data_IF_094975768087
#
_entry.id   IF_094975768087
#
_cell.length_a   1.000
_cell.length_b   1.000
_cell.length_c   1.000
_cell.angle_alpha   90.00
_cell.angle_beta   90.00
_cell.angle_gamma   90.00
#
_symmetry.space_group_name_H-M   'P 1'
#
loop_
_entity.id
_entity.type
_entity.pdbx_description
1 polymer ?
#
# COMPACT_ATOMS: atom_id res chain seq x y z
N UNK A 1 -6.80 28.76 6.19
CA UNK A 1 -5.76 27.65 5.50
C UNK A 1 -5.21 27.12 7.15
N UNK A 2 -5.21 26.07 7.26
CA UNK A 2 -4.59 25.11 8.62
C UNK A 2 -3.29 25.97 8.30
N UNK A 3 -2.36 25.67 9.07
CA UNK A 3 -0.74 26.47 9.28
C UNK A 3 -0.44 24.87 8.91
N UNK A 4 1.02 24.73 8.41
CA UNK A 4 1.56 23.47 7.78
C UNK A 4 2.32 23.38 9.02
N UNK A 5 2.68 22.48 9.62
CA UNK A 5 3.92 22.21 10.57
C UNK A 5 5.11 21.67 9.54
N UNK A 6 6.47 22.34 10.19
CA UNK A 6 7.37 22.10 9.52
C UNK A 6 7.75 20.77 9.88
N UNK A 7 8.61 19.76 8.87
CA UNK A 7 9.06 18.40 9.40
C UNK A 7 10.54 18.43 9.12
N UNK A 8 10.86 17.87 9.70
CA UNK A 8 12.71 17.34 9.67
C UNK A 8 12.54 16.01 9.44
N UNK A 9 13.13 15.51 8.36
CA UNK A 9 13.39 13.86 8.52
C UNK A 9 14.40 13.31 8.38
N UNK A 10 14.55 12.23 9.42
CA UNK A 10 15.35 11.40 9.50
C UNK A 10 16.39 10.23 8.24
N UNK A 11 16.87 10.04 8.05
CA UNK A 11 17.71 8.56 7.19
C UNK A 11 17.98 7.53 8.38
N UNK A 12 17.33 7.18 9.28
CA UNK A 12 17.78 6.02 10.34
C UNK A 12 17.29 4.76 9.73
N UNK A 13 17.98 4.18 10.51
CA UNK A 13 18.66 2.57 10.47
C UNK A 13 17.32 1.98 11.48
N UNK A 14 16.79 1.30 11.14
CA UNK A 14 15.45 0.72 12.51
C UNK A 14 15.83 -0.34 13.18
N UNK A 15 17.25 -0.81 12.06
CA UNK A 15 17.31 -2.71 13.12
C UNK A 15 18.61 -1.95 13.83
N UNK A 16 19.61 -1.15 13.72
CA UNK A 16 21.17 -0.80 14.15
C UNK A 16 20.79 0.27 14.78
N UNK A 17 19.40 1.40 14.68
CA UNK A 17 20.18 2.20 15.26
C UNK A 17 20.78 3.48 14.75
N UNK A 18 21.24 3.72 13.61
CA UNK A 18 22.50 4.53 12.97
C UNK A 18 21.48 5.27 11.95
N UNK A 19 22.30 6.41 11.81
CA UNK A 19 21.67 7.65 11.27
C UNK A 19 22.81 7.61 10.35
N UNK A 20 22.24 8.03 9.01
CA UNK A 20 22.62 8.21 7.67
C UNK A 20 22.63 10.13 7.00
N UNK A 21 23.52 10.31 6.54
CA UNK A 21 23.30 11.49 6.11
C UNK A 21 22.20 11.68 4.79
N UNK A 22 22.17 10.75 4.08
CA UNK A 22 21.80 10.54 2.73
C UNK A 22 20.98 9.12 2.42
N UNK A 23 19.68 9.00 1.86
CA UNK A 23 18.76 8.07 1.79
C UNK A 23 19.72 6.92 1.11
N UNK A 24 20.70 7.42 0.42
CA UNK A 24 21.07 6.35 -0.85
C UNK A 24 22.33 5.66 -0.11
N UNK A 25 22.62 6.55 1.18
CA UNK A 25 24.10 5.72 1.95
C UNK A 25 22.75 4.63 3.08
N UNK A 26 21.38 5.26 3.68
CA UNK A 26 20.93 4.34 4.42
C UNK A 26 20.66 2.67 3.26
N UNK A 27 19.76 3.08 1.60
CA UNK A 27 19.91 2.05 1.02
C UNK A 27 21.29 1.04 1.19
N UNK A 28 22.94 1.80 1.22
CA UNK A 28 23.72 0.90 0.82
C UNK A 28 24.01 0.19 2.42
N UNK A 29 23.37 0.91 3.12
CA UNK A 29 23.90 0.40 4.69
C UNK A 29 22.58 -0.97 5.00
N UNK A 30 21.86 -0.53 4.95
CA UNK A 30 20.80 -1.76 4.87
C UNK A 30 20.61 -3.00 3.81
N UNK A 31 21.24 -2.97 2.55
CA UNK A 31 21.72 -4.00 1.91
C UNK A 31 23.07 -4.70 2.30
N UNK A 32 24.07 -4.20 3.25
CA UNK A 32 25.24 -4.54 3.60
C UNK A 32 24.93 -4.94 4.82
N UNK A 33 24.45 -4.51 5.83
CA UNK A 33 24.90 -4.65 7.01
C UNK A 33 23.47 -5.80 7.70
N UNK A 34 22.35 -5.41 6.89
CA UNK A 34 20.55 -6.12 6.88
C UNK A 34 20.37 -7.32 6.51
N UNK A 35 21.21 -6.98 4.97
CA UNK A 35 21.04 -8.14 3.65
C UNK A 35 19.34 -7.58 3.62
N UNK A 36 18.95 -6.38 3.86
CA UNK A 36 17.25 -5.47 3.25
C UNK A 36 17.53 -5.19 1.76
N UNK A 37 17.27 -5.81 0.82
CA UNK A 37 17.26 -5.20 -0.85
C UNK A 37 16.01 -4.12 -1.37
N UNK A 38 16.09 -3.02 -1.10
CA UNK A 38 14.83 -2.15 -0.71
C UNK A 38 15.39 -1.69 -2.39
N UNK A 39 14.27 -1.41 -2.99
CA UNK A 39 14.40 -0.57 -4.27
C UNK A 39 14.53 1.02 -4.31
N UNK A 40 15.43 1.44 -5.02
CA UNK A 40 16.18 2.89 -4.98
C UNK A 40 14.49 3.76 -5.52
N UNK A 41 14.45 5.26 -4.94
CA UNK A 41 13.56 6.24 -5.80
C UNK A 41 13.77 6.28 -6.75
N UNK A 42 12.76 6.57 -7.96
CA UNK A 42 12.99 7.00 -9.35
C UNK A 42 13.84 8.81 -9.22
N UNK A 43 14.90 8.93 -9.79
CA UNK A 43 15.62 10.00 -10.16
C UNK A 43 15.03 10.85 -10.59
N UNK A 44 15.62 12.12 -10.15
CA UNK A 44 14.83 13.19 -10.92
C UNK A 44 13.42 13.50 -10.70
N UNK A 45 12.63 13.21 -9.36
CA UNK A 45 11.15 13.42 -9.12
C UNK A 45 11.33 14.27 -7.55
N UNK A 46 10.83 15.05 -7.36
CA UNK A 46 10.72 15.60 -6.00
C UNK A 46 9.79 14.91 -5.30
N UNK A 47 10.01 15.23 -3.95
CA UNK A 47 8.87 14.69 -3.07
C UNK A 47 7.75 15.97 -3.40
N UNK A 48 6.19 14.97 -3.44
CA UNK A 48 5.16 15.30 -3.41
C UNK A 48 4.57 16.52 -2.03
N UNK A 49 4.16 17.12 -2.40
CA UNK A 49 3.58 18.46 -1.54
C UNK A 49 2.85 17.66 -0.33
N UNK A 50 2.71 17.60 0.84
CA UNK A 50 2.15 17.60 1.27
C UNK A 50 1.35 18.85 2.18
N UNK A 51 -0.30 18.76 2.22
CA UNK A 51 -0.90 19.76 2.77
C UNK A 51 -0.44 19.65 4.33
N UNK A 52 -0.37 19.02 5.15
CA UNK A 52 0.28 18.78 6.18
C UNK A 52 1.37 19.13 6.82
N UNK A 53 1.98 19.23 5.83
CA UNK A 53 3.89 19.00 6.12
C UNK A 53 4.65 20.13 5.47
N UNK A 54 5.42 20.72 5.84
CA UNK A 54 6.12 21.75 5.04
C UNK A 54 7.80 20.78 5.38
N UNK A 55 8.93 20.34 4.34
CA UNK A 55 9.53 19.08 4.90
C UNK A 55 10.90 20.71 4.79
N UNK A 56 11.50 20.60 5.88
CA UNK A 56 12.95 21.44 5.93
C UNK A 56 14.10 20.51 5.84
N UNK A 57 15.28 21.17 5.34
CA UNK A 57 17.02 20.22 5.92
C UNK A 57 17.03 20.63 6.76
N UNK A 58 16.66 21.46 7.53
CA UNK A 58 17.72 21.49 8.83
C UNK A 58 16.74 21.39 9.84
N UNK A 59 17.68 20.48 11.21
CA UNK A 59 16.66 20.11 12.23
C UNK A 59 16.13 21.31 13.09
N UNK A 60 16.96 22.27 12.81
CA UNK A 60 16.83 23.38 13.91
C UNK A 60 15.61 24.22 13.32
N UNK A 61 15.38 24.41 12.24
CA UNK A 61 14.23 25.00 11.56
C UNK A 61 13.04 23.63 11.73
N UNK A 62 12.98 22.67 12.05
CA UNK A 62 11.51 22.07 12.48
C UNK A 62 11.14 22.31 13.46
N UNK A 63 9.81 21.84 13.46
CA UNK A 63 8.77 21.52 15.10
C UNK A 63 8.56 19.96 15.19
N UNK A 64 8.78 19.28 14.02
CA UNK A 64 8.59 17.80 14.04
C UNK A 64 9.65 16.82 13.46
N UNK A 65 10.48 16.31 14.28
CA UNK A 65 10.81 15.12 13.94
C UNK A 65 10.35 13.37 13.02
N UNK A 66 10.33 13.49 11.94
CA UNK A 66 9.93 12.21 11.48
C UNK A 66 11.18 11.12 11.02
N UNK A 67 10.80 10.07 10.71
CA UNK A 67 11.65 8.89 10.16
C UNK A 67 11.14 8.71 8.38
N UNK A 68 12.01 8.86 7.59
CA UNK A 68 11.84 8.59 6.43
C UNK A 68 11.71 7.55 5.52
N UNK A 69 11.04 6.63 4.79
CA UNK A 69 11.73 5.52 4.28
C UNK A 69 12.47 6.05 3.14
N UNK A 70 14.00 5.38 2.86
CA UNK A 70 14.31 5.54 1.10
C UNK A 70 14.66 4.92 0.23
N UNK A 71 12.90 3.88 0.92
CA UNK A 71 12.76 3.55 -0.94
C UNK A 71 11.08 3.89 -1.06
N UNK A 72 10.38 4.56 -0.89
CA UNK A 72 9.70 5.71 -1.22
C UNK A 72 9.15 7.49 -0.29
N UNK A 73 7.82 7.81 -0.98
CA UNK A 73 7.83 9.07 -0.21
C UNK A 73 7.69 8.98 1.42
N UNK A 74 6.76 7.93 1.63
CA UNK A 74 6.68 7.70 3.31
C UNK A 74 7.43 8.20 4.38
N UNK A 75 6.74 8.61 5.80
CA UNK A 75 7.76 8.85 6.81
C UNK A 75 6.61 8.49 8.33
N UNK A 76 7.30 8.35 8.78
CA UNK A 76 6.76 7.68 10.00
C UNK A 76 7.48 8.63 11.73
N UNK A 77 6.13 8.20 12.35
CA UNK A 77 6.74 9.22 14.09
C UNK A 77 7.52 8.25 14.76
N UNK A 78 7.55 7.25 14.48
CA UNK A 78 8.65 5.91 15.38
C UNK A 78 9.62 5.10 14.51
N UNK A 79 10.73 4.72 14.64
CA UNK A 79 11.37 4.00 14.15
C UNK A 79 10.84 2.54 13.84
N UNK A 80 9.91 2.18 14.96
CA UNK A 80 9.53 0.66 14.99
C UNK A 80 8.34 0.50 13.49
N UNK A 81 7.67 1.74 13.60
CA UNK A 81 6.51 1.91 12.40
C UNK A 81 7.32 2.05 10.85
N UNK A 82 8.47 2.62 10.68
CA UNK A 82 9.39 2.49 9.69
C UNK A 82 10.16 0.96 9.39
N UNK A 83 10.52 0.27 10.44
CA UNK A 83 11.16 -1.12 9.99
C UNK A 83 9.91 -1.96 10.05
N UNK A 84 8.89 -1.51 10.27
CA UNK A 84 7.37 -2.77 9.62
C UNK A 84 6.97 -2.16 8.37
N UNK A 85 6.99 -1.32 7.75
CA UNK A 85 6.87 -0.66 6.66
C UNK A 85 8.09 -1.07 5.85
N UNK A 86 9.13 -0.87 5.95
CA UNK A 86 10.39 -1.49 5.24
C UNK A 86 9.88 -3.20 5.14
N UNK A 87 9.66 -4.10 5.90
CA UNK A 87 9.16 -5.24 5.38
C UNK A 87 8.08 -5.92 4.40
N UNK A 88 7.34 -4.82 4.29
CA UNK A 88 6.31 -4.55 3.06
C UNK A 88 7.14 -4.32 1.47
N UNK A 89 8.25 -3.58 1.43
CA UNK A 89 9.31 -3.39 0.55
C UNK A 89 10.27 -4.47 -0.31
N UNK A 90 10.33 -5.75 1.12
CA UNK A 90 11.13 -6.54 0.77
C UNK A 90 10.58 -7.85 0.52
N UNK A 91 9.04 -8.18 0.99
CA UNK A 91 8.15 -9.21 0.44
C UNK A 91 7.86 -8.55 -1.17
N UNK A 92 7.53 -7.32 -1.30
CA UNK A 92 6.93 -7.36 -2.61
C UNK A 92 7.92 -7.52 -3.78
N UNK A 93 9.62 -7.47 -3.10
CA UNK A 93 10.52 -8.00 -4.30
C UNK A 93 10.76 -9.40 -4.69
N UNK A 94 9.81 -10.38 -3.59
CA UNK A 94 9.84 -12.18 -3.44
C UNK A 94 9.12 -12.56 -4.94
N UNK A 95 7.59 -11.71 -5.01
CA UNK A 95 6.96 -12.04 -6.28
C UNK A 95 6.57 -10.92 -7.19
N UNK A 96 7.39 -9.91 -7.41
CA UNK A 96 7.50 -8.96 -8.45
C UNK A 96 8.07 -9.47 -9.51
N UNK A 97 7.56 -10.92 -10.28
CA UNK A 97 7.64 -11.05 -11.48
C UNK A 97 6.41 -11.38 -12.52
N UNK A 98 5.74 -10.36 -11.78
CA UNK A 98 3.84 -10.46 -12.28
C UNK A 98 3.88 -8.60 -12.57
N UNK A 99 3.78 -7.64 -13.23
CA UNK A 99 3.00 -6.78 -13.85
C UNK A 99 2.93 -5.66 -12.95
N UNK A 100 3.92 -4.23 -12.83
CA UNK A 100 3.02 -3.27 -12.50
C UNK A 100 1.90 -2.56 -12.74
N UNK A 101 0.76 -2.64 -12.23
CA UNK A 101 -0.93 -2.36 -12.34
C UNK A 101 -0.47 -0.77 -11.59
N UNK A 102 -0.35 0.39 -12.51
CA UNK A 102 -0.39 1.75 -12.44
C UNK A 102 -1.87 1.87 -11.74
N UNK A 103 -1.55 1.76 -10.13
CA UNK A 103 -2.95 2.68 -9.44
C UNK A 103 -2.97 4.15 -8.87
N UNK A 104 -2.96 4.50 -9.77
CA UNK A 104 -3.49 6.04 -9.81
C UNK A 104 -5.41 6.06 -9.87
N UNK A 105 -5.93 6.20 -8.99
CA UNK A 105 -7.18 6.54 -8.87
C UNK A 105 -7.52 6.90 -7.48
N UNK A 106 -7.78 8.41 -6.90
CA UNK A 106 -8.37 9.02 -6.18
C UNK A 106 -9.53 9.66 -6.72
N UNK A 107 -10.56 9.94 -7.38
CA UNK A 107 -11.63 10.37 -7.87
C UNK A 107 -12.25 11.05 -6.85
N UNK A 108 -12.25 12.42 -6.55
CA UNK A 108 -13.14 13.21 -6.19
C UNK A 108 -14.17 13.54 -6.86
N UNK A 109 -15.19 12.99 -6.84
CA UNK A 109 -16.44 13.57 -7.02
C UNK A 109 -17.14 14.72 -6.39
N UNK A 110 -17.29 16.24 -6.65
CA UNK A 110 -18.06 17.08 -6.37
C UNK A 110 -18.50 17.72 -7.63
N UNK A 111 -20.17 17.75 -7.81
CA UNK A 111 -20.96 18.29 -9.11
C UNK A 111 -20.56 19.41 -10.00
N UNK A 112 -20.55 19.29 -11.07
CA UNK A 112 -21.51 20.56 -11.64
C UNK A 112 -22.37 19.94 -12.81
N UNK A 113 -23.38 20.17 -13.13
CA UNK A 113 -24.85 19.95 -13.52
C UNK A 113 -24.52 20.86 -14.96
N UNK A 114 -25.10 20.20 -16.10
CA UNK A 114 -25.41 20.78 -17.71
C UNK A 114 -24.38 20.84 -18.86
N UNK A 115 -23.77 20.25 -19.50
CA UNK A 115 -24.07 20.26 -20.73
C UNK A 115 -24.01 19.14 -21.90
N UNK A 116 -25.22 19.06 -22.44
CA UNK A 116 -25.52 18.24 -23.55
C UNK A 116 -24.75 18.93 -24.52
N UNK A 117 -23.89 17.62 -25.06
CA UNK A 117 -23.37 17.07 -26.33
C UNK A 117 -23.62 16.13 -26.90
N UNK A 118 -24.66 15.72 -27.70
CA UNK A 118 -24.62 14.60 -28.95
C UNK A 118 -24.38 13.53 -29.07
N UNK A 119 -24.83 12.34 -29.17
CA UNK A 119 -24.81 11.47 -30.14
C UNK A 119 -23.81 11.58 -31.02
N UNK A 120 -22.75 10.56 -31.33
CA UNK A 120 -22.15 9.84 -32.56
C UNK A 120 -21.42 8.75 -32.57
N UNK A 121 -21.98 7.76 -33.57
CA UNK A 121 -21.36 6.67 -32.97
C UNK A 121 -20.16 5.65 -33.08
N UNK A 122 -19.65 5.04 -32.62
CA UNK A 122 -18.00 4.20 -33.06
C UNK A 122 -18.18 2.59 -32.21
N UNK A 123 -18.82 1.82 -33.12
CA UNK A 123 -18.90 0.62 -33.07
C UNK A 123 -17.58 -0.05 -31.72
N UNK A 124 -18.28 -1.07 -30.99
CA UNK A 124 -17.49 -2.02 -30.07
C UNK A 124 -18.30 -3.12 -29.80
N UNK A 125 -18.18 -3.94 -30.38
CA UNK A 125 -19.28 -5.18 -30.91
C UNK A 125 -18.50 -6.56 -30.31
N UNK A 126 -17.25 -6.40 -29.33
CA UNK A 126 -16.73 -7.36 -28.94
C UNK A 126 -15.91 -7.43 -27.73
N UNK A 127 -16.96 -6.48 -26.76
CA UNK A 127 -16.48 -6.47 -25.44
C UNK A 127 -17.22 -7.22 -24.67
N UNK A 128 -18.70 -7.45 -24.82
CA UNK A 128 -19.82 -8.30 -24.34
C UNK A 128 -18.83 -9.77 -23.87
N UNK A 129 -18.37 -10.64 -25.27
CA UNK A 129 -17.73 -11.81 -24.89
C UNK A 129 -16.50 -12.28 -24.03
N UNK A 130 -15.95 -10.88 -23.58
CA UNK A 130 -15.08 -11.29 -22.18
C UNK A 130 -15.35 -11.39 -20.81
N UNK A 131 -16.42 -10.39 -21.22
CA UNK A 131 -17.34 -10.08 -19.74
C UNK A 131 -18.32 -11.20 -19.30
N UNK A 132 -18.50 -12.08 -20.41
CA UNK A 132 -18.98 -13.44 -19.80
C UNK A 132 -18.57 -14.24 -19.68
N UNK A 133 -17.20 -14.27 -20.27
CA UNK A 133 -16.09 -15.67 -20.48
C UNK A 133 -15.72 -15.51 -18.57
N UNK A 134 -15.62 -13.70 -17.86
CA UNK A 134 -14.72 -13.56 -16.98
C UNK A 134 -16.00 -13.99 -16.04
N UNK A 135 -17.74 -13.64 -16.07
CA UNK A 135 -17.75 -14.43 -14.85
C UNK A 135 -18.71 -15.49 -14.86
N UNK A 136 -18.37 -16.64 -16.25
CA UNK A 136 -18.46 -17.75 -15.81
C UNK A 136 -17.50 -18.20 -15.21
N UNK A 137 -15.84 -17.85 -15.45
CA UNK A 137 -14.88 -18.59 -14.48
C UNK A 137 -14.94 -17.85 -13.47
N UNK A 138 -15.46 -16.91 -12.48
CA UNK A 138 -15.94 -16.85 -11.39
C UNK A 138 -16.62 -17.34 -10.75
N UNK A 139 -17.61 -17.77 -11.33
CA UNK A 139 -18.96 -18.70 -10.46
C UNK A 139 -18.33 -20.46 -10.75
N UNK A 140 -17.34 -20.84 -11.28
CA UNK A 140 -16.77 -22.23 -11.18
C UNK A 140 -15.81 -21.77 -9.86
N UNK A 141 -15.16 -20.72 -9.80
CA UNK A 141 -14.30 -20.63 -8.81
C UNK A 141 -15.35 -20.96 -7.22
N UNK A 142 -15.81 -20.09 -7.09
CA UNK A 142 -17.06 -19.83 -5.65
C UNK A 142 -17.40 -21.57 -5.78
N UNK A 143 -17.82 -21.95 -7.13
CA UNK A 143 -18.17 -23.92 -6.93
C UNK A 143 -17.45 -24.35 -6.25
N UNK A 144 -15.94 -24.43 -6.73
CA UNK A 144 -14.71 -24.69 -6.11
C UNK A 144 -14.80 -24.62 -4.59
N UNK A 145 -14.63 -23.53 -4.48
CA UNK A 145 -14.78 -23.03 -2.68
C UNK A 145 -15.33 -23.51 -1.94
N UNK A 146 -16.89 -23.80 -2.14
CA UNK A 146 -17.87 -24.30 -1.27
C UNK A 146 -17.65 -25.64 -1.13
N UNK A 147 -17.06 -26.47 -2.34
CA UNK A 147 -17.06 -27.75 -2.24
C UNK A 147 -15.82 -27.77 -1.60
N UNK A 148 -14.66 -26.99 -1.33
CA UNK A 148 -13.72 -27.18 -0.45
C UNK A 148 -14.09 -26.87 1.57
N UNK A 149 -15.03 -25.84 1.37
CA UNK A 149 -15.83 -25.25 2.53
C UNK A 149 -16.41 -26.59 3.11
N UNK A 150 -17.15 -27.17 2.62
CA UNK A 150 -17.99 -28.44 2.69
C UNK A 150 -16.93 -30.14 2.80
N UNK A 151 -15.76 -29.95 1.84
CA UNK A 151 -14.74 -31.14 2.51
C UNK A 151 -14.16 -30.53 3.73
N UNK A 152 -14.34 -29.53 4.06
CA UNK A 152 -13.56 -29.54 5.32
C UNK A 152 -14.98 -29.54 6.15
N UNK A 153 -15.60 -28.99 6.61
CA UNK A 153 -16.73 -29.40 7.35
C UNK A 153 -17.10 -30.91 7.90
N UNK A 154 -16.72 -31.27 6.88
CA UNK A 154 -16.81 -33.16 6.73
C UNK A 154 -15.75 -33.63 7.91
N UNK A 155 -14.19 -33.17 7.88
CA UNK A 155 -13.51 -33.28 8.18
C UNK A 155 -13.24 -32.84 9.46
N UNK A 156 -14.05 -32.24 10.50
CA UNK A 156 -14.47 -31.57 11.76
C UNK A 156 -15.09 -32.74 12.09
N UNK A 157 -14.31 -33.45 13.18
CA UNK A 157 -15.85 -34.45 14.08
C UNK A 157 -15.74 -33.51 15.44
N UNK A 158 -17.10 -33.05 15.96
CA UNK A 158 -17.72 -32.60 16.80
C UNK A 158 -17.65 -30.95 16.71
N UNK A 159 -18.32 -30.01 17.33
CA UNK A 159 -19.71 -30.00 17.83
C UNK A 159 -19.53 -28.92 18.71
N UNK A 160 -19.87 -27.76 18.16
CA UNK A 160 -20.20 -26.34 19.29
C UNK A 160 -21.66 -26.22 19.29
N UNK A 161 -22.35 -26.93 20.06
CA UNK A 161 -23.53 -26.70 20.54
C UNK A 161 -23.51 -26.11 21.95
N UNK A 162 -23.68 -24.33 21.38
CA UNK A 162 -23.87 -23.61 22.71
C UNK A 162 -25.05 -23.64 23.16
N UNK A 163 -24.92 -24.66 24.55
CA UNK A 163 -25.61 -24.63 25.30
C UNK A 163 -25.48 -23.95 26.70
N UNK A 164 -26.54 -22.75 26.55
CA UNK A 164 -26.64 -21.82 27.79
C UNK A 164 -27.08 -22.56 29.12
N UNK A 165 -26.55 -22.97 29.75
CA UNK A 165 -27.05 -23.10 31.30
C UNK A 165 -27.64 -21.76 32.14
N UNK A 166 -29.02 -21.89 31.47
CA UNK A 166 -29.10 -20.80 32.45
C UNK A 166 -29.53 -21.25 34.57
N UNK A 167 -28.72 -20.45 34.98
CA UNK A 167 -28.34 -20.50 36.49
C UNK A 167 -29.99 -20.03 36.96
N UNK A 168 -30.57 -21.16 38.14
CA UNK A 168 -31.05 -20.68 39.12
C UNK A 168 -30.59 -20.79 40.51
#
# INVERSE_FOLDING_TARGET
MSPKISAYLYNHCPVCSSDRSNPKNLLSHLKTQHQMVLPARKTGLNRPKDPAYDFVKDQADCQLDRYACPSCWSHFSEPHELEQHLKAHVDIQGDSNMGESNGHREAYEEYDEEAAISSDGRKGADENQRDAEYLEKSNELFNTLDELIAGFKKLLPYGYTNEKKSSK
#
